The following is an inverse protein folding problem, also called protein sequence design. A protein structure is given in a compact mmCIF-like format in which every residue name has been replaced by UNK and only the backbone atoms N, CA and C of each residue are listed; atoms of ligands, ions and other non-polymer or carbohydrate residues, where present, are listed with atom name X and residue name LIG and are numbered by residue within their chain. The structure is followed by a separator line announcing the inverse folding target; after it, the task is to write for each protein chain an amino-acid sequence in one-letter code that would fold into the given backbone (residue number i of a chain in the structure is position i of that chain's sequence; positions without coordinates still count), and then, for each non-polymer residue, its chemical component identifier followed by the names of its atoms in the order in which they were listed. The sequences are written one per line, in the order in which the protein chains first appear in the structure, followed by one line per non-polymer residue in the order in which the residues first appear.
data_IF_682392796249
#
_entry.id   IF_682392796249
#
_cell.length_a   1.000
_cell.length_b   1.000
_cell.length_c   1.000
_cell.angle_alpha   90.00
_cell.angle_beta   90.00
_cell.angle_gamma   90.00
#
_symmetry.space_group_name_H-M   'P 1'
#
loop_
_entity.id
_entity.type
_entity.pdbx_description
1 polymer ?
#
# COMPACT_ATOMS: atom_id res chain seq x y z
N UNK A 1 27.57 -13.60 -6.39
CA UNK A 1 27.37 -12.20 -6.51
C UNK A 1 25.87 -12.31 -7.48
N UNK A 2 24.99 -11.44 -7.72
CA UNK A 2 24.02 -11.46 -7.95
C UNK A 2 24.59 -11.29 -9.86
N UNK A 3 23.71 -11.89 -10.77
CA UNK A 3 23.95 -11.96 -12.07
C UNK A 3 23.92 -10.36 -12.71
N UNK A 4 24.37 -10.29 -14.34
CA UNK A 4 23.86 -8.96 -14.73
C UNK A 4 22.91 -8.50 -14.63
N UNK A 5 22.41 -7.31 -14.33
CA UNK A 5 20.91 -6.72 -14.03
C UNK A 5 20.47 -7.15 -12.52
N UNK A 6 21.01 -7.66 -11.66
CA UNK A 6 20.46 -8.01 -10.43
C UNK A 6 21.92 -7.70 -9.10
N UNK A 7 21.35 -6.71 -8.36
CA UNK A 7 22.09 -6.12 -6.98
C UNK A 7 21.43 -7.16 -5.77
N UNK A 8 21.95 -6.79 -4.45
CA UNK A 8 21.63 -7.02 -3.10
C UNK A 8 21.52 -5.91 -2.41
N UNK A 9 20.62 -6.23 -1.57
CA UNK A 9 20.30 -5.08 -0.64
C UNK A 9 20.10 -5.31 0.80
N UNK A 10 20.34 -5.33 2.06
CA UNK A 10 19.85 -5.76 3.47
C UNK A 10 19.10 -5.11 3.80
N UNK A 11 18.17 -5.94 4.50
CA UNK A 11 16.84 -5.50 4.81
C UNK A 11 16.96 -5.82 6.20
N UNK A 12 16.13 -5.27 7.07
CA UNK A 12 15.84 -6.04 8.73
C UNK A 12 14.44 -7.25 8.83
N UNK A 13 14.72 -8.04 9.71
CA UNK A 13 13.93 -8.82 9.75
C UNK A 13 12.19 -8.06 9.96
N UNK A 14 12.04 -7.30 10.77
CA UNK A 14 10.79 -6.68 11.05
C UNK A 14 10.23 -5.82 9.48
N UNK A 15 11.62 -5.79 8.67
CA UNK A 15 10.90 -4.62 7.46
C UNK A 15 10.94 -5.65 6.34
N UNK A 16 10.96 -6.87 6.24
CA UNK A 16 10.80 -7.86 5.73
C UNK A 16 9.65 -8.51 5.72
N UNK A 17 8.95 -8.83 6.98
CA UNK A 17 7.98 -9.13 7.55
C UNK A 17 6.87 -8.42 7.35
N UNK A 18 6.87 -6.98 7.28
CA UNK A 18 5.98 -6.00 6.52
C UNK A 18 6.21 -6.21 5.33
N UNK A 19 7.10 -6.32 4.80
CA UNK A 19 6.94 -6.01 2.95
C UNK A 19 6.35 -7.53 2.17
N UNK A 20 6.38 -8.93 3.35
CA UNK A 20 5.89 -9.99 2.76
C UNK A 20 4.36 -9.91 3.36
N UNK A 21 3.80 -9.35 4.49
CA UNK A 21 2.45 -9.40 4.28
C UNK A 21 2.03 -8.40 3.30
N UNK A 22 2.45 -7.51 2.78
CA UNK A 22 1.95 -6.31 2.03
C UNK A 22 1.69 -7.21 0.83
N UNK A 23 2.64 -8.14 0.45
CA UNK A 23 3.24 -9.59 -0.82
C UNK A 23 2.02 -10.05 -0.58
N UNK A 24 1.99 -10.98 0.29
CA UNK A 24 0.80 -11.76 0.71
C UNK A 24 -0.37 -11.00 0.36
N UNK A 25 -0.90 -10.06 0.77
CA UNK A 25 -2.53 -9.39 0.80
C UNK A 25 -2.50 -8.94 -0.25
N UNK A 26 -1.79 -7.94 -1.06
CA UNK A 26 -1.87 -7.58 -2.55
C UNK A 26 -1.53 -7.97 -3.73
N UNK A 27 -0.49 -9.07 -3.65
CA UNK A 27 0.29 -9.54 -4.53
C UNK A 27 -0.06 -11.06 -4.71
N UNK A 28 -0.86 -11.86 -4.33
CA UNK A 28 -0.88 -13.22 -4.05
C UNK A 28 0.00 -13.69 -4.92
N UNK A 29 1.06 -14.61 -4.44
CA UNK A 29 1.58 -15.29 -5.27
C UNK A 29 2.86 -14.77 -5.46
N UNK A 30 3.27 -13.75 -5.40
CA UNK A 30 4.67 -13.09 -5.57
C UNK A 30 5.69 -13.36 -4.77
N UNK A 31 6.61 -12.79 -5.60
CA UNK A 31 8.11 -12.66 -4.56
C UNK A 31 8.39 -11.32 -4.21
N UNK A 32 8.77 -10.95 -3.15
CA UNK A 32 8.80 -10.04 -2.42
C UNK A 32 9.66 -9.20 -3.30
N UNK A 33 11.03 -9.29 -4.22
CA UNK A 33 11.36 -8.88 -5.07
C UNK A 33 10.44 -8.08 -6.23
N UNK A 34 9.86 -8.85 -6.54
CA UNK A 34 8.09 -8.33 -7.46
C UNK A 34 7.62 -7.01 -6.94
N UNK A 35 7.28 -7.13 -5.22
CA UNK A 35 6.47 -6.02 -5.10
C UNK A 35 7.13 -5.00 -4.94
N UNK A 36 8.85 -5.19 -4.65
CA UNK A 36 9.15 -3.51 -4.44
C UNK A 36 9.44 -2.61 -6.30
N UNK A 37 9.12 -4.19 -7.31
CA UNK A 37 9.11 -3.49 -8.18
C UNK A 37 8.11 -2.73 -9.18
N UNK A 38 7.08 -3.65 -8.71
CA UNK A 38 5.64 -3.11 -8.95
C UNK A 38 5.43 -1.38 -8.08
N UNK A 39 5.36 -1.58 -6.35
CA UNK A 39 5.57 -0.44 -6.28
C UNK A 39 6.60 0.95 -6.37
N UNK A 40 8.22 0.73 -6.73
CA UNK A 40 8.50 1.63 -7.58
C UNK A 40 8.20 2.11 -8.23
N UNK A 41 7.74 1.50 -9.40
CA UNK A 41 6.87 1.48 -10.83
C UNK A 41 5.83 2.96 -10.30
N UNK A 42 4.90 2.17 -9.63
CA UNK A 42 3.34 3.36 -9.21
C UNK A 42 4.15 4.60 -8.67
N UNK A 43 5.25 5.03 -8.03
CA UNK A 43 5.45 5.73 -7.14
C UNK A 43 6.35 6.80 -8.75
N UNK A 44 7.11 6.01 -9.49
CA UNK A 44 7.53 6.62 -10.74
C UNK A 44 6.53 7.37 -11.54
N UNK A 45 5.24 6.24 -11.64
CA UNK A 45 3.65 6.97 -12.56
C UNK A 45 3.25 7.59 -11.91
N UNK A 46 3.66 8.32 -10.52
CA UNK A 46 2.75 9.68 -10.31
C UNK A 46 1.26 9.49 -9.03
N UNK A 47 1.46 7.50 -8.90
CA UNK A 47 0.31 7.29 -8.31
C UNK A 47 0.12 7.47 -7.02
N UNK A 48 1.36 7.65 -6.18
CA UNK A 48 1.18 8.28 -4.88
C UNK A 48 2.40 8.52 -4.86
N UNK A 49 3.23 9.72 -4.22
CA UNK A 49 4.43 10.41 -3.69
C UNK A 49 4.45 9.77 -2.25
N UNK A 50 5.76 9.24 -1.33
CA UNK A 50 5.96 8.56 -0.50
C UNK A 50 6.32 9.83 0.40
N UNK A 51 6.29 9.53 1.68
CA UNK A 51 5.80 10.51 2.46
C UNK A 51 6.37 9.93 3.82
N UNK A 52 7.03 11.02 4.59
CA UNK A 52 7.60 10.33 6.00
C UNK A 52 6.36 10.55 6.63
N UNK A 53 6.63 9.10 7.71
CA UNK A 53 4.87 8.76 8.69
C UNK A 53 6.25 8.89 9.85
N UNK A 54 5.16 9.17 10.50
CA UNK A 54 6.15 8.88 12.42
C UNK A 54 6.58 7.06 12.83
N UNK A 55 7.28 6.90 12.02
CA UNK A 55 7.81 5.43 12.62
C UNK A 55 9.09 5.40 13.52
N UNK A 56 8.36 4.18 14.17
CA UNK A 56 9.95 3.42 15.04
C UNK A 56 10.01 1.74 14.46
N UNK A 57 11.15 2.27 14.07
CA UNK A 57 11.37 0.33 13.32
C UNK A 57 12.56 -0.44 14.29
N UNK A 58 11.56 -1.28 14.79
CA UNK A 58 12.79 -2.32 15.47
C UNK A 58 13.67 -2.41 14.50
N UNK A 59 15.60 -2.22 14.77
CA UNK A 59 16.08 -2.67 13.64
C UNK A 59 17.08 -3.76 13.82
N UNK A 60 16.74 -4.29 15.27
CA UNK A 60 17.53 -5.03 15.85
C UNK A 60 18.10 -6.65 15.34
N UNK A 61 18.38 -7.59 15.19
CA UNK A 61 19.02 -8.76 14.42
C UNK A 61 20.15 -8.68 13.45
N UNK A 62 20.01 -9.95 12.82
CA UNK A 62 20.72 -9.46 11.72
C UNK A 62 19.95 -9.42 10.32
N UNK A 63 20.99 -8.55 9.17
CA UNK A 63 20.54 -8.20 8.35
C UNK A 63 20.15 -9.51 7.31
N UNK A 64 18.98 -9.65 6.82
CA UNK A 64 18.83 -10.79 5.47
C UNK A 64 18.91 -9.51 4.10
N UNK A 65 19.53 -10.32 3.32
CA UNK A 65 20.27 -10.25 1.72
C UNK A 65 18.81 -10.71 0.43
N UNK A 66 18.40 -9.39 0.35
CA UNK A 66 17.45 -9.40 -1.09
C UNK A 66 17.83 -9.18 -1.95
N UNK A 67 18.13 -9.98 -2.89
CA UNK A 67 18.36 -9.78 -4.15
C UNK A 67 17.01 -9.53 -5.07
N UNK A 68 17.58 -8.24 -5.80
CA UNK A 68 16.85 -7.41 -6.46
C UNK A 68 16.71 -6.63 -8.03
N UNK A 69 16.38 -6.10 -8.94
CA UNK A 69 16.13 -5.86 -10.43
C UNK A 69 17.70 -4.21 -9.95
N UNK A 70 18.74 -4.19 -10.38
CA UNK A 70 19.77 -3.31 -10.26
C UNK A 70 19.15 -1.63 -10.21
N UNK A 71 18.09 -1.61 -11.13
CA UNK A 71 17.38 -0.29 -11.23
C UNK A 71 16.97 0.09 -10.19
N UNK A 72 16.34 -0.88 -9.36
CA UNK A 72 15.27 -0.11 -7.93
C UNK A 72 16.72 -0.01 -7.31
N UNK A 73 18.07 -0.92 -6.83
CA UNK A 73 18.85 0.13 -5.81
C UNK A 73 19.42 1.09 -6.53
N UNK A 74 19.34 1.44 -7.47
CA UNK A 74 19.73 2.86 -8.24
C UNK A 74 18.91 3.86 -7.86
N UNK A 75 17.68 3.56 -7.90
CA UNK A 75 16.07 3.83 -7.32
C UNK A 75 16.29 4.36 -6.17
N UNK A 76 16.53 3.67 -5.52
CA UNK A 76 17.19 3.51 -3.56
C UNK A 76 18.21 4.48 -3.18
N UNK A 77 19.23 4.51 -4.43
CA UNK A 77 20.25 5.34 -4.12
C UNK A 77 20.20 6.76 -4.59
N UNK A 78 19.60 6.98 -5.25
CA UNK A 78 19.27 8.57 -6.05
C UNK A 78 18.08 9.77 -4.57
N UNK A 79 17.27 8.75 -4.18
CA UNK A 79 16.50 8.63 -2.81
C UNK A 79 17.25 9.08 -1.70
N UNK A 80 18.05 8.13 -1.56
CA UNK A 80 18.81 8.49 -0.24
C UNK A 80 19.76 10.00 -0.37
N UNK A 81 20.34 10.28 -1.47
CA UNK A 81 21.12 11.17 -1.68
C UNK A 81 19.77 12.24 -1.41
N UNK A 82 19.21 12.26 -2.24
CA UNK A 82 17.68 13.55 -1.73
C UNK A 82 17.25 13.27 -0.65
N UNK A 83 16.75 12.67 0.00
CA UNK A 83 16.11 12.78 1.48
C UNK A 83 16.83 12.47 2.60
N UNK A 84 18.43 12.45 2.34
CA UNK A 84 19.26 11.48 3.64
C UNK A 84 19.33 12.68 4.79
N UNK A 85 19.10 13.86 4.43
CA UNK A 85 18.29 15.16 5.52
C UNK A 85 17.74 14.64 6.25
N UNK A 86 16.45 15.20 5.61
CA UNK A 86 15.14 14.73 6.29
C UNK A 86 14.71 13.72 7.37
N UNK A 87 14.95 12.53 6.42
CA UNK A 87 15.58 10.67 7.21
C UNK A 87 16.95 11.17 8.25
N UNK A 88 17.61 11.67 8.21
CA UNK A 88 18.63 11.92 9.07
C UNK A 88 17.88 12.61 10.60
N UNK A 89 16.87 13.55 10.35
CA UNK A 89 16.39 14.31 11.50
C UNK A 89 15.45 14.08 12.21
N UNK A 90 14.48 12.97 11.12
CA UNK A 90 13.04 12.43 11.81
C UNK A 90 13.27 10.94 12.50
N UNK A 91 14.50 10.61 11.83
CA UNK A 91 15.02 8.84 12.19
C UNK A 91 15.87 8.38 12.70
N UNK A 92 17.08 9.66 12.69
CA UNK A 92 18.62 9.96 13.19
C UNK A 92 19.44 8.52 12.14
N UNK A 93 18.88 8.43 11.06
CA UNK A 93 19.24 7.47 9.79
C UNK A 93 20.90 8.03 9.04
N UNK A 94 21.54 7.15 9.69
CA UNK A 94 23.19 7.78 8.95
C UNK A 94 23.40 7.22 8.07
N UNK A 95 23.08 5.87 7.56
CA UNK A 95 23.68 5.19 6.26
C UNK A 95 22.81 4.94 5.83
N UNK A 96 22.94 4.38 3.80
CA UNK A 96 21.79 3.69 2.87
C UNK A 96 21.28 2.48 3.65
N UNK A 97 22.07 1.28 4.85
CA UNK A 97 21.18 -0.08 4.52
C UNK A 97 19.74 0.26 5.79
N UNK A 98 20.09 1.80 7.03
CA UNK A 98 18.81 1.85 7.59
C UNK A 98 17.61 3.00 6.95
N UNK A 99 18.43 3.70 5.93
CA UNK A 99 17.58 4.51 5.45
C UNK A 99 16.67 3.44 4.42
N UNK A 100 17.14 2.43 3.44
CA UNK A 100 16.01 1.81 2.65
C UNK A 100 15.33 1.16 3.83
N UNK A 101 15.26 0.86 5.20
CA UNK A 101 14.39 0.34 6.03
C UNK A 101 13.25 1.44 6.01
N UNK A 102 13.99 2.02 6.86
CA UNK A 102 12.73 3.39 6.92
C UNK A 102 11.84 3.57 5.76
N UNK A 103 12.84 3.78 4.52
CA UNK A 103 11.93 4.15 2.68
C UNK A 103 10.89 3.06 2.61
N UNK A 104 11.51 1.82 2.42
CA UNK A 104 10.48 0.72 2.07
C UNK A 104 9.10 0.87 3.01
N UNK A 105 9.21 1.28 4.52
CA UNK A 105 8.31 0.96 5.23
C UNK A 105 7.46 2.53 4.80
N UNK A 106 8.19 3.85 4.79
CA UNK A 106 7.39 4.95 4.73
C UNK A 106 6.60 4.52 3.00
N UNK A 107 7.26 3.85 1.95
CA UNK A 107 6.54 3.71 0.41
C UNK A 107 5.35 2.60 1.06
N UNK A 108 5.32 1.68 2.09
CA UNK A 108 4.09 0.70 2.35
C UNK A 108 3.09 1.83 2.84
N UNK A 109 3.81 2.29 4.02
CA UNK A 109 2.23 3.19 4.89
C UNK A 109 1.81 4.43 3.55
N UNK A 110 2.31 4.83 3.08
CA UNK A 110 1.99 6.09 2.19
C UNK A 110 0.77 5.37 0.93
N UNK A 111 1.26 4.13 0.63
CA UNK A 111 0.20 3.27 -0.09
C UNK A 111 -0.87 2.55 0.88
N UNK A 112 -0.94 2.42 1.88
CA UNK A 112 -2.13 1.98 2.39
C UNK A 112 -2.77 3.12 3.14
N UNK A 113 -2.13 4.93 2.77
CA UNK A 113 -2.79 5.85 2.99
C UNK A 113 -4.14 6.17 1.68
N UNK A 114 -3.39 5.53 0.72
CA UNK A 114 -4.02 5.62 -0.13
C UNK A 114 -5.30 4.84 -0.63
N UNK A 115 -5.30 3.58 0.04
CA UNK A 115 -5.72 2.27 -0.06
C UNK A 115 -6.75 2.09 1.13
N UNK A 116 -6.70 3.04 2.06
CA UNK A 116 -7.66 3.20 3.32
C UNK A 116 -8.56 3.83 2.93
N UNK A 117 -8.84 4.72 1.40
CA UNK A 117 -10.08 5.68 1.19
C UNK A 117 -10.86 5.04 -0.37
N UNK A 118 -9.79 4.00 -0.61
CA UNK A 118 -10.49 3.35 -1.37
C UNK A 118 -11.59 1.60 -1.04
N UNK A 119 -12.14 1.49 -1.49
CA UNK A 119 -13.29 0.16 -1.06
C UNK A 119 -12.29 -1.09 -1.84
N UNK A 120 -11.40 -1.84 -1.01
CA UNK A 120 -11.20 -2.98 -2.08
C UNK A 120 -11.98 -4.03 -2.31
N UNK A 121 -12.50 -3.99 -3.56
CA UNK A 121 -13.67 -5.16 -3.92
C UNK A 121 -13.07 -6.20 -4.38
N UNK A 122 -13.16 -7.41 -4.29
CA UNK A 122 -12.99 -8.37 -5.36
C UNK A 122 -14.28 -8.61 -6.21
N UNK A 123 -13.90 -9.37 -7.62
CA UNK A 123 -14.73 -9.54 -8.50
C UNK A 123 -16.02 -9.78 -8.43
N UNK A 124 -16.40 -10.99 -7.22
CA UNK A 124 -17.41 -11.49 -6.41
C UNK A 124 -18.56 -9.88 -6.18
N UNK A 125 -17.62 -9.04 -5.09
CA UNK A 125 -18.14 -7.95 -4.89
C UNK A 125 -18.68 -7.05 -5.64
N UNK A 126 -17.35 -6.99 -6.67
CA UNK A 126 -17.94 -5.89 -8.05
C UNK A 126 -18.75 -6.29 -8.90
N UNK A 127 -19.39 -7.65 -8.91
CA UNK A 127 -20.17 -8.21 -9.57
C UNK A 127 -21.52 -8.57 -8.27
N UNK A 128 -21.65 -8.50 -7.68
CA UNK A 128 -22.99 -7.77 -6.62
C UNK A 128 -23.41 -6.65 -6.65
N UNK A 129 -22.29 -5.80 -6.43
CA UNK A 129 -22.58 -4.27 -6.14
C UNK A 129 -23.36 -4.13 -8.08
N UNK A 130 -22.35 -4.88 -9.09
CA UNK A 130 -23.33 -4.18 -10.20
C UNK A 130 -24.78 -5.13 -10.26
N UNK A 131 -24.98 -5.80 -10.01
CA UNK A 131 -26.05 -6.76 -9.82
C UNK A 131 -27.18 -5.43 -8.94
N UNK A 132 -26.90 -5.69 -7.57
CA UNK A 132 -27.88 -4.33 -7.33
C UNK A 132 -28.41 -3.30 -7.36
N UNK A 133 -26.78 -2.64 -8.06
CA UNK A 133 -26.96 -1.12 -9.21
C UNK A 133 -28.41 -1.21 -10.21
N UNK A 134 -28.49 -2.42 -10.80
CA UNK A 134 -29.07 -3.07 -11.87
C UNK A 134 -31.04 -3.03 -11.35
N UNK A 135 -30.88 -3.60 -10.62
CA UNK A 135 -32.08 -4.08 -9.57
C UNK A 135 -32.73 -2.58 -8.87
N UNK A 136 -31.77 -2.33 -7.67
CA UNK A 136 -32.20 -0.98 -7.47
C UNK A 136 -32.27 0.69 -8.45
N UNK A 137 -31.88 0.14 -9.67
CA UNK A 137 -32.35 1.48 -10.55
C UNK A 137 -33.57 1.04 -11.31
N UNK A 138 -34.56 -0.32 -11.25
CA UNK A 138 -35.58 -0.62 -11.41
C UNK A 138 -36.42 -0.34 -10.25
N UNK A 139 -36.04 -0.62 -9.06
CA UNK A 139 -36.84 -0.78 -8.27
C UNK A 139 -37.03 0.56 -7.61
N UNK A 140 -36.50 1.84 -7.06
CA UNK A 140 -35.88 2.58 -6.31
C UNK A 140 -35.96 3.77 -7.17
N UNK A 141 -37.10 4.79 -6.68
CA UNK A 141 -36.87 6.04 -7.69
C UNK A 141 -35.28 6.60 -7.86
N UNK A 142 -34.66 6.60 -6.13
CA UNK A 142 -33.55 7.72 -5.79
C UNK A 142 -32.85 7.58 -7.11
N UNK A 143 -32.56 5.86 -7.42
CA UNK A 143 -31.40 5.72 -7.99
C UNK A 143 -31.83 5.11 -9.76
N UNK A 144 -32.90 5.98 -10.11
CA UNK A 144 -33.40 5.67 -11.68
C UNK A 144 -32.46 5.91 -12.43
N UNK A 145 -31.81 7.66 -12.51
CA UNK A 145 -31.11 8.22 -13.49
C UNK A 145 -29.84 8.55 -12.81
N UNK A 146 -29.22 8.08 -11.92
CA UNK A 146 -27.76 7.90 -11.71
C UNK A 146 -26.63 6.95 -11.95
N UNK A 147 -25.24 6.99 -12.72
CA UNK A 147 -25.01 6.02 -12.94
C UNK A 147 -24.21 5.72 -12.06
N UNK A 148 -23.48 4.43 -12.15
CA UNK A 148 -22.97 2.79 -11.76
C UNK A 148 -22.14 3.86 -10.13
N UNK A 149 -20.81 4.69 -10.58
CA UNK A 149 -20.03 5.60 -9.92
C UNK A 149 -20.82 6.08 -8.77
N UNK A 150 -21.60 6.98 -9.23
CA UNK A 150 -22.90 7.48 -8.64
C UNK A 150 -23.42 6.86 -7.33
N UNK A 151 -24.14 5.67 -8.06
CA UNK A 151 -24.50 4.59 -7.18
C UNK A 151 -23.94 4.26 -6.18
N UNK A 152 -23.25 3.65 -6.25
CA UNK A 152 -21.24 3.15 -5.49
C UNK A 152 -21.30 4.09 -4.62
N UNK A 153 -20.79 5.05 -4.64
CA UNK A 153 -20.52 6.18 -3.26
C UNK A 153 -21.69 6.29 -3.02
N UNK A 154 -22.85 6.77 -2.94
CA UNK A 154 -24.09 6.75 -2.16
C UNK A 154 -24.45 5.63 -1.18
N UNK A 155 -24.41 4.73 -2.13
CA UNK A 155 -25.00 3.26 -1.94
C UNK A 155 -24.38 2.51 -0.85
N UNK A 156 -22.98 2.59 -0.86
CA UNK A 156 -21.62 2.18 0.13
C UNK A 156 -21.94 2.67 1.27
N UNK A 157 -21.98 4.06 1.05
CA UNK A 157 -22.28 5.18 2.41
C UNK A 157 -23.36 4.89 3.13
N UNK A 158 -24.71 4.62 2.50
CA UNK A 158 -25.79 4.12 2.95
C UNK A 158 -25.21 2.83 4.01
N UNK A 159 -24.54 2.11 3.38
CA UNK A 159 -24.24 0.66 3.95
C UNK A 159 -23.86 0.88 5.40
N UNK A 160 -22.26 1.45 5.55
CA UNK A 160 -21.95 1.84 6.07
C UNK A 160 -22.01 2.46 7.43
N UNK A 161 -23.22 3.40 6.89
CA UNK A 161 -23.68 4.50 7.87
C UNK A 161 -25.21 3.60 9.01
N UNK A 162 -25.47 2.63 8.65
CA UNK A 162 -26.29 1.52 8.91
C UNK A 162 -25.72 0.61 9.61
N UNK A 163 -24.34 0.40 9.08
CA UNK A 163 -23.54 -0.53 10.24
C UNK A 163 -23.33 -0.05 11.59
N UNK A 164 -22.61 1.10 11.48
CA UNK A 164 -22.47 2.10 12.08
C UNK A 164 -23.75 2.61 13.55
N UNK A 165 -24.61 2.56 12.72
CA UNK A 165 -25.88 2.61 14.12
C UNK A 165 -26.08 0.98 14.49
N UNK A 166 -26.60 0.32 13.51
CA UNK A 166 -26.37 -1.49 14.73
C UNK A 166 -25.42 -1.16 15.45
N UNK A 167 -24.17 -1.38 14.94
CA UNK A 167 -23.09 -1.59 15.82
C UNK A 167 -23.10 -0.42 17.41
N UNK A 168 -23.63 0.67 17.23
CA UNK A 168 -24.06 1.87 18.16
C UNK A 168 -25.18 0.89 19.33
N UNK A 169 -26.00 0.24 18.29
CA UNK A 169 -27.31 0.18 19.48
C UNK A 169 -27.28 -1.55 19.75
N UNK A 170 -26.28 -2.34 19.35
CA UNK A 170 -25.81 -3.31 20.06
C UNK A 170 -24.59 -3.39 20.59
N UNK A 171 -24.14 -2.20 21.22
CA UNK A 171 -22.63 -2.19 22.38
C UNK A 171 -23.27 -1.15 23.28
N UNK A 172 -24.52 -1.38 23.42
CA UNK A 172 -25.11 -0.96 24.70
C UNK A 172 -25.80 -1.58 25.64
#
# INVERSE_FOLDING_TARGET
MPGKGYSTIGVKPSVMGKLQQITDRNYLGMFLPSTLIIMMNEVKAGRYTIRAHKLRLDLTGRYNTITIRSDIKDWLKGNYEENKEEYLELYNVKCFTKFVSYFIVNMIESKNDLENNALKMNESDFKWLHDEYKKRRKTTAKYRTVNFEQFVDGFVSEIIEKVRTARAVLTV
#
